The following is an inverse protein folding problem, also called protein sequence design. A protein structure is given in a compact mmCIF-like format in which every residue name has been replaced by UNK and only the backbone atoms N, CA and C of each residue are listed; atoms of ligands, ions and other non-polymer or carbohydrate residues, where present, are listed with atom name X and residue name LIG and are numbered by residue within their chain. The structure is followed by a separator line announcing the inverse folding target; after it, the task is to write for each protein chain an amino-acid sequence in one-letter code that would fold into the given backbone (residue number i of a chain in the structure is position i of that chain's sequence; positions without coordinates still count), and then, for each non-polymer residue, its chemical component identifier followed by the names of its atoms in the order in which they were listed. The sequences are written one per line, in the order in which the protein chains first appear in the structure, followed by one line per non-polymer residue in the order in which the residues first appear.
data_IF_315214484543
#
_entry.id   IF_315214484543
#
_cell.length_a   1.000
_cell.length_b   1.000
_cell.length_c   1.000
_cell.angle_alpha   90.00
_cell.angle_beta   90.00
_cell.angle_gamma   90.00
#
_symmetry.space_group_name_H-M   'P 1'
#
loop_
_entity.id
_entity.type
_entity.pdbx_description
1 polymer ?
#
# COMPACT_ATOMS: atom_id res chain seq x y z
N UNK A 1 -65.01 10.87 -31.14
CA UNK A 1 -65.08 9.90 -30.71
C UNK A 1 -64.56 9.43 -29.64
N UNK A 2 -65.33 8.56 -28.88
CA UNK A 2 -64.70 8.58 -27.39
C UNK A 2 -63.35 8.02 -26.96
N UNK A 3 -63.12 9.00 -25.98
CA UNK A 3 -61.94 8.07 -25.07
C UNK A 3 -62.06 7.73 -23.65
N UNK A 4 -62.35 6.85 -23.13
CA UNK A 4 -63.07 6.71 -22.13
C UNK A 4 -62.43 6.71 -20.78
N UNK A 5 -62.42 7.26 -20.06
CA UNK A 5 -61.81 7.31 -18.77
C UNK A 5 -62.33 6.08 -17.84
N UNK A 6 -61.11 5.00 -17.69
CA UNK A 6 -61.29 4.03 -16.79
C UNK A 6 -60.15 4.70 -15.15
N UNK A 7 -61.19 4.72 -14.30
CA UNK A 7 -61.04 4.69 -12.38
C UNK A 7 -60.35 3.51 -12.14
N UNK A 8 -59.02 3.62 -11.85
CA UNK A 8 -58.64 2.77 -10.84
C UNK A 8 -58.89 3.32 -9.46
N UNK A 9 -59.16 2.12 -8.56
CA UNK A 9 -59.73 2.42 -7.14
C UNK A 9 -58.04 1.80 -6.18
N UNK A 10 -58.61 2.80 -5.51
CA UNK A 10 -57.47 2.23 -4.55
C UNK A 10 -58.17 2.00 -3.30
N UNK A 11 -57.11 0.40 -3.28
CA UNK A 11 -57.36 0.49 -1.80
C UNK A 11 -57.39 0.24 -0.46
N UNK A 12 -58.09 0.68 0.37
CA UNK A 12 -58.08 1.69 1.99
C UNK A 12 -56.77 0.94 2.34
N UNK A 13 -55.93 1.91 2.79
CA UNK A 13 -55.45 1.30 4.39
C UNK A 13 -55.83 0.73 5.26
N UNK A 14 -55.23 -0.76 5.80
CA UNK A 14 -55.92 -1.65 7.26
C UNK A 14 -54.68 -0.88 8.18
N UNK A 15 -55.26 -0.04 9.00
CA UNK A 15 -54.83 0.31 10.06
C UNK A 15 -54.54 -0.73 11.23
N UNK A 16 -52.69 -0.92 11.06
CA UNK A 16 -52.35 -1.86 11.96
C UNK A 16 -52.34 -1.25 13.51
N UNK A 17 -53.47 -2.20 14.57
CA UNK A 17 -52.55 -1.46 15.60
C UNK A 17 -51.26 -1.35 16.31
N UNK A 18 -51.19 -0.04 17.02
CA UNK A 18 -49.44 0.03 17.67
C UNK A 18 -49.89 -0.55 19.32
N UNK A 19 -49.60 -1.86 19.35
CA UNK A 19 -48.68 -2.24 21.03
C UNK A 19 -47.80 -1.45 21.15
N UNK A 20 -47.73 -0.46 22.72
CA UNK A 20 -46.87 0.11 23.09
C UNK A 20 -46.92 -0.41 24.24
N UNK A 21 -45.70 -1.26 24.22
CA UNK A 21 -45.31 -1.67 25.36
C UNK A 21 -43.66 -1.57 25.23
N UNK A 22 -43.26 -0.79 25.67
CA UNK A 22 -41.77 -0.41 26.07
C UNK A 22 -41.02 -1.20 27.10
N UNK A 23 -40.33 -1.73 26.94
CA UNK A 23 -39.51 -2.86 27.70
C UNK A 23 -38.74 -1.71 28.20
N UNK A 24 -38.01 -1.69 29.64
CA UNK A 24 -37.13 -0.92 30.45
C UNK A 24 -35.58 -1.51 29.60
N UNK A 25 -34.37 -0.46 29.90
CA UNK A 25 -33.09 -1.37 29.12
C UNK A 25 -32.42 -2.49 30.00
N UNK A 26 -32.66 -3.63 29.94
CA UNK A 26 -31.92 -4.54 31.22
C UNK A 26 -31.02 -3.93 31.17
N UNK A 27 -30.61 -3.71 32.41
CA UNK A 27 -28.92 -4.22 32.80
C UNK A 27 -28.15 -4.98 32.41
N UNK A 28 -26.77 -4.62 31.66
CA UNK A 28 -26.10 -5.95 31.10
C UNK A 28 -25.91 -6.90 32.34
N UNK A 29 -25.96 -8.38 32.22
CA UNK A 29 -25.52 -9.25 33.20
C UNK A 29 -24.20 -9.61 33.71
N UNK A 30 -23.84 -9.62 34.50
CA UNK A 30 -22.01 -10.09 34.79
C UNK A 30 -21.76 -10.62 34.02
N UNK A 31 -20.43 -10.87 33.33
CA UNK A 31 -19.98 -11.31 32.43
C UNK A 31 -19.43 -12.93 32.86
N UNK A 32 -19.67 -14.18 32.07
CA UNK A 32 -20.12 -15.63 32.23
C UNK A 32 -18.72 -16.03 33.05
N UNK A 33 -18.73 -16.39 33.89
CA UNK A 33 -17.61 -17.05 35.25
C UNK A 33 -16.14 -17.97 34.07
N UNK A 34 -16.47 -18.43 33.02
CA UNK A 34 -15.34 -19.09 32.55
C UNK A 34 -14.93 -18.15 31.23
N UNK A 35 -15.05 -16.41 30.83
CA UNK A 35 -14.54 -15.95 29.29
C UNK A 35 -13.27 -15.47 29.72
N UNK A 36 -12.62 -15.61 28.58
CA UNK A 36 -11.10 -15.37 28.64
C UNK A 36 -10.20 -14.90 28.76
N UNK A 37 -9.40 -14.35 29.55
CA UNK A 37 -8.73 -13.60 29.80
C UNK A 37 -8.43 -12.27 29.15
N UNK A 38 -8.65 -10.78 29.42
CA UNK A 38 -8.65 -9.57 28.29
C UNK A 38 -7.12 -10.46 27.50
N UNK A 39 -6.87 -10.23 26.15
CA UNK A 39 -5.97 -9.97 25.64
C UNK A 39 -5.48 -8.94 25.18
N UNK A 40 -4.43 -8.12 25.39
CA UNK A 40 -3.54 -6.56 25.26
C UNK A 40 -2.72 -7.08 23.73
N UNK A 41 -2.84 -5.73 22.90
CA UNK A 41 -2.12 -5.69 21.94
C UNK A 41 -1.33 -4.46 21.66
N UNK A 42 0.39 -4.02 21.55
CA UNK A 42 0.42 -3.36 21.57
C UNK A 42 1.25 -3.05 20.43
N UNK A 43 1.20 -1.73 20.06
CA UNK A 43 1.72 -1.10 18.57
C UNK A 43 2.58 0.12 19.04
N UNK A 44 3.47 0.21 17.51
CA UNK A 44 4.40 1.22 18.32
C UNK A 44 4.51 2.02 16.38
N UNK A 45 4.39 3.07 15.95
CA UNK A 45 4.64 3.39 14.52
C UNK A 45 5.63 4.72 14.64
N UNK A 46 6.73 4.53 13.72
CA UNK A 46 7.76 5.36 13.38
C UNK A 46 7.50 5.72 11.71
N UNK A 47 7.76 7.18 11.93
CA UNK A 47 7.81 7.18 10.33
C UNK A 47 9.33 8.34 10.26
N UNK A 48 9.62 8.33 9.90
CA UNK A 48 10.93 9.18 9.24
C UNK A 48 10.20 9.62 7.95
N UNK A 49 10.32 11.37 8.19
CA UNK A 49 10.02 11.99 6.75
C UNK A 49 11.19 12.12 5.38
N UNK A 50 10.31 11.74 4.34
CA UNK A 50 11.11 11.91 3.03
C UNK A 50 12.21 12.94 2.69
N UNK A 51 13.17 12.63 1.54
CA UNK A 51 13.50 14.32 1.65
C UNK A 51 12.99 14.77 1.27
N UNK A 52 12.94 15.90 1.31
CA UNK A 52 11.85 17.53 1.29
C UNK A 52 12.72 18.26 0.17
N UNK A 53 12.32 17.93 -0.74
CA UNK A 53 13.00 18.57 -2.74
C UNK A 53 12.32 20.24 -2.61
N UNK A 54 12.96 21.05 -3.25
CA UNK A 54 12.05 22.52 -3.39
C UNK A 54 11.32 22.30 -4.09
N UNK A 55 10.88 21.45 -4.92
CA UNK A 55 9.27 21.42 -5.71
C UNK A 55 8.31 21.13 -4.60
N UNK A 56 8.51 20.86 -3.96
CA UNK A 56 7.67 20.22 -2.94
C UNK A 56 7.33 21.49 -2.08
N UNK A 57 6.41 22.50 -2.62
CA UNK A 57 5.83 23.89 -1.94
C UNK A 57 5.20 24.17 -1.96
N UNK A 58 3.68 23.40 -2.13
CA UNK A 58 2.37 23.50 -2.20
C UNK A 58 1.56 22.62 -1.72
N UNK A 59 -0.04 22.89 -1.72
CA UNK A 59 -0.11 21.42 -0.70
C UNK A 59 -0.63 20.62 -1.58
N UNK A 60 -0.25 20.31 -2.99
CA UNK A 60 -0.76 19.27 -3.81
C UNK A 60 0.64 18.14 -3.38
N UNK A 61 1.78 18.81 -3.44
CA UNK A 61 2.97 18.60 -3.12
C UNK A 61 3.36 17.96 -2.38
N UNK A 62 3.08 18.82 -0.88
CA UNK A 62 3.52 18.38 0.18
C UNK A 62 2.89 17.37 1.11
N UNK A 63 3.24 16.01 1.34
CA UNK A 63 3.23 14.75 1.89
C UNK A 63 2.33 15.60 3.26
N UNK A 64 1.09 15.19 3.50
CA UNK A 64 0.55 15.90 4.72
C UNK A 64 1.35 14.93 5.96
N UNK A 65 1.55 15.74 7.38
CA UNK A 65 2.15 15.47 8.45
C UNK A 65 1.68 14.27 9.02
N UNK A 66 0.60 13.73 8.72
CA UNK A 66 -0.06 12.38 9.74
C UNK A 66 -0.21 11.21 8.75
N UNK A 67 0.66 11.48 7.37
CA UNK A 67 0.46 10.50 6.38
C UNK A 67 1.17 9.08 6.77
N UNK A 68 0.87 7.74 7.07
CA UNK A 68 0.84 6.73 7.50
C UNK A 68 0.62 6.52 8.33
N UNK A 69 0.59 7.96 9.73
CA UNK A 69 0.49 7.54 10.94
C UNK A 69 -1.47 7.69 10.90
N UNK A 70 -1.84 8.44 10.20
CA UNK A 70 -3.53 8.01 10.15
C UNK A 70 -3.81 6.92 9.92
N UNK A 71 -3.47 6.24 9.16
CA UNK A 71 -3.48 4.52 8.87
C UNK A 71 -3.46 3.93 9.92
N UNK A 72 -2.62 3.55 10.43
CA UNK A 72 -2.19 3.12 11.73
C UNK A 72 -3.16 3.57 12.33
N UNK A 73 -3.89 4.72 13.35
CA UNK A 73 -4.70 4.80 13.86
C UNK A 73 -6.22 4.35 13.46
N UNK A 74 -5.75 4.52 12.23
CA UNK A 74 -7.94 3.84 11.88
C UNK A 74 -7.51 2.36 12.10
N UNK A 75 -6.58 1.95 11.73
CA UNK A 75 -6.05 0.35 12.17
C UNK A 75 -6.47 0.01 13.47
N UNK A 76 -6.23 0.50 14.17
CA UNK A 76 -6.40 0.37 15.75
C UNK A 76 -7.80 0.25 15.81
N UNK A 77 -8.64 1.73 15.38
CA UNK A 77 -9.70 1.65 16.05
C UNK A 77 -10.64 0.50 15.20
N UNK A 78 -10.46 0.36 13.87
CA UNK A 78 -10.83 -1.03 13.20
C UNK A 78 -10.55 -2.38 14.03
N UNK A 79 -9.91 -2.39 14.50
CA UNK A 79 -9.25 -3.75 14.75
C UNK A 79 -10.00 -3.64 16.59
N UNK A 80 -10.26 -2.76 17.32
CA UNK A 80 -11.26 -2.28 18.46
C UNK A 80 -12.38 -2.55 18.31
N UNK A 81 -13.60 -2.35 16.65
CA UNK A 81 -14.55 -2.61 16.59
C UNK A 81 -14.84 -4.06 16.84
N UNK A 82 -13.96 -5.20 16.20
CA UNK A 82 -14.42 -6.26 16.38
C UNK A 82 -13.46 -7.07 17.69
N UNK A 83 -12.22 -6.19 18.28
CA UNK A 83 -11.61 -6.63 19.20
C UNK A 83 -12.54 -6.47 20.59
N UNK A 84 -13.79 -5.73 20.80
CA UNK A 84 -14.71 -5.36 22.26
C UNK A 84 -15.11 -6.81 22.21
N UNK A 85 -15.58 -7.81 21.30
CA UNK A 85 -16.74 -8.74 21.01
C UNK A 85 -15.83 -10.12 21.54
N UNK A 86 -14.16 -10.14 21.36
CA UNK A 86 -13.50 -10.75 21.77
C UNK A 86 -12.48 -11.00 22.62
N UNK A 87 -12.77 -9.75 23.34
CA UNK A 87 -12.12 -9.24 24.87
C UNK A 87 -10.95 -9.18 24.52
N UNK A 88 -10.51 -8.62 23.09
CA UNK A 88 -9.01 -8.09 22.57
C UNK A 88 -8.70 -6.33 22.70
N UNK A 89 -7.91 -5.82 23.22
CA UNK A 89 -7.53 -4.41 23.19
C UNK A 89 -6.09 -4.18 22.23
N UNK A 90 -6.88 -3.39 21.22
CA UNK A 90 -5.09 -2.99 20.69
C UNK A 90 -4.73 -1.15 20.91
N UNK A 91 -3.62 -1.38 21.43
CA UNK A 91 -2.96 -0.16 21.63
C UNK A 91 -2.02 0.20 20.70
N UNK A 92 -2.03 2.06 20.38
CA UNK A 92 -0.92 2.37 19.93
C UNK A 92 0.00 3.39 21.22
N UNK A 93 0.58 2.53 21.84
CA UNK A 93 1.74 2.74 22.82
C UNK A 93 2.65 3.73 22.46
N UNK A 94 3.38 4.04 21.05
CA UNK A 94 4.14 4.64 20.93
C UNK A 94 4.34 4.98 19.31
N UNK A 95 4.33 6.76 19.12
CA UNK A 95 4.01 6.94 17.28
C UNK A 95 4.91 8.21 17.57
N UNK A 96 6.38 8.18 17.03
CA UNK A 96 7.16 8.82 16.90
C UNK A 96 7.71 9.39 15.30
N UNK A 97 7.73 10.52 14.98
CA UNK A 97 8.00 11.29 13.67
C UNK A 97 9.40 11.93 14.08
N UNK A 98 10.70 11.53 12.97
CA UNK A 98 11.51 11.93 12.58
C UNK A 98 11.78 13.00 11.50
N UNK A 99 12.77 13.40 11.36
CA UNK A 99 12.52 14.44 10.06
C UNK A 99 14.02 13.51 9.18
N UNK A 100 14.13 13.96 7.92
CA UNK A 100 15.19 13.15 6.99
C UNK A 100 16.48 13.04 7.41
N UNK A 101 16.88 14.18 7.60
CA UNK A 101 18.55 14.23 8.17
C UNK A 101 18.48 13.56 9.49
N UNK A 102 17.65 13.32 10.53
CA UNK A 102 17.78 12.94 11.74
C UNK A 102 17.76 11.37 11.89
N UNK A 103 18.78 10.75 12.40
CA UNK A 103 18.49 9.32 12.88
C UNK A 103 17.88 8.57 13.71
N UNK A 104 16.71 8.19 12.95
CA UNK A 104 15.35 7.51 13.24
C UNK A 104 15.85 6.10 14.74
N UNK A 105 16.93 6.14 14.91
CA UNK A 105 17.31 4.69 15.86
C UNK A 105 16.98 5.21 16.92
N UNK A 106 17.16 6.06 17.73
CA UNK A 106 17.17 6.56 19.07
C UNK A 106 15.02 6.51 19.50
N UNK A 107 14.34 7.52 18.23
CA UNK A 107 12.84 7.15 18.39
C UNK A 107 12.89 5.27 18.31
N UNK A 108 13.33 4.29 17.33
CA UNK A 108 13.27 2.94 17.37
C UNK A 108 13.24 2.91 18.98
N UNK A 109 14.23 3.18 19.63
CA UNK A 109 14.58 2.56 21.16
C UNK A 109 13.35 3.09 22.01
N UNK A 110 13.60 4.27 22.02
CA UNK A 110 12.04 4.66 22.69
C UNK A 110 10.35 3.74 22.17
N UNK A 111 10.18 3.37 21.01
CA UNK A 111 8.97 2.73 20.75
C UNK A 111 9.40 1.06 21.40
N UNK A 112 10.48 0.74 21.24
CA UNK A 112 10.83 -0.67 21.91
C UNK A 112 10.40 -0.72 23.81
N UNK A 113 11.09 0.81 24.14
CA UNK A 113 10.95 1.14 25.77
C UNK A 113 9.53 1.14 25.85
N UNK A 114 8.54 1.65 24.92
CA UNK A 114 7.57 1.77 25.28
C UNK A 114 6.54 0.21 25.70
N UNK A 115 7.32 -0.58 25.63
CA UNK A 115 6.68 -1.80 25.54
C UNK A 115 5.88 -2.55 23.94
N UNK A 116 6.26 -1.86 22.78
CA UNK A 116 5.50 -2.30 21.50
C UNK A 116 5.81 -3.93 21.51
N UNK A 117 4.81 -3.77 20.80
CA UNK A 117 5.48 -5.72 20.23
C UNK A 117 5.12 -6.24 18.72
N UNK A 118 4.42 -5.41 18.35
CA UNK A 118 4.35 -4.73 16.45
C UNK A 118 4.26 -3.40 16.23
N UNK A 119 5.51 -3.36 15.42
CA UNK A 119 6.13 -1.92 15.03
C UNK A 119 5.97 -1.63 13.35
N UNK A 120 5.40 -0.50 13.10
CA UNK A 120 5.02 -0.68 11.64
C UNK A 120 6.55 1.10 11.57
N UNK A 121 6.87 0.28 10.88
CA UNK A 121 8.53 1.37 10.02
C UNK A 121 7.79 1.87 9.06
N UNK A 122 7.54 3.00 8.66
CA UNK A 122 7.97 4.16 7.27
C UNK A 122 9.32 4.71 7.48
N UNK A 123 10.37 4.32 7.07
CA UNK A 123 12.01 4.54 7.38
C UNK A 123 12.43 4.39 5.95
N UNK A 124 13.77 4.65 5.54
CA UNK A 124 14.23 4.13 4.11
C UNK A 124 14.94 2.69 4.72
N UNK A 125 15.42 2.37 3.16
CA UNK A 125 15.51 0.83 3.66
C UNK A 125 16.84 1.01 4.55
N UNK A 126 18.12 1.76 4.32
CA UNK A 126 19.04 1.30 4.93
C UNK A 126 18.61 1.25 7.15
N UNK A 127 17.80 2.64 7.21
CA UNK A 127 17.49 2.23 8.30
C UNK A 127 16.80 1.18 8.96
N UNK A 128 15.55 0.73 8.35
CA UNK A 128 14.88 -0.26 8.80
C UNK A 128 15.84 -1.60 8.94
N UNK A 129 17.46 -1.54 7.65
CA UNK A 129 17.81 -2.69 8.42
C UNK A 129 18.59 -2.80 9.52
N UNK A 130 19.52 -1.54 10.03
CA UNK A 130 19.64 -1.36 11.27
C UNK A 130 18.59 -1.36 12.07
N UNK A 131 17.29 -0.80 12.37
CA UNK A 131 16.31 -1.39 13.20
C UNK A 131 15.83 -2.98 13.49
N UNK A 132 15.95 -3.56 12.32
CA UNK A 132 16.08 -5.34 11.87
C UNK A 132 17.05 -5.97 12.84
N UNK A 133 18.57 -5.53 12.35
CA UNK A 133 19.19 -6.18 13.06
C UNK A 133 19.55 -5.62 14.55
N UNK A 134 19.19 -4.82 15.34
CA UNK A 134 18.87 -4.10 16.40
C UNK A 134 17.78 -4.66 17.35
N UNK A 135 16.79 -5.12 16.77
CA UNK A 135 15.63 -6.14 17.02
C UNK A 135 15.48 -7.80 17.19
N UNK A 136 16.50 -8.14 16.38
CA UNK A 136 16.44 -9.25 16.11
C UNK A 136 16.39 -10.56 16.75
N UNK A 137 16.47 -10.60 18.50
CA UNK A 137 16.54 -11.19 19.43
C UNK A 137 15.58 -10.56 20.30
N UNK A 138 14.94 -9.68 19.97
CA UNK A 138 13.64 -9.36 21.03
C UNK A 138 12.22 -9.82 20.09
N UNK A 139 11.32 -10.10 21.25
CA UNK A 139 10.17 -10.33 20.78
C UNK A 139 8.99 -10.01 20.34
N UNK A 140 9.70 -9.45 19.08
CA UNK A 140 8.84 -7.88 18.09
C UNK A 140 8.47 -8.62 16.89
N UNK A 141 7.56 -8.43 16.13
CA UNK A 141 7.49 -8.42 14.50
C UNK A 141 7.19 -6.79 14.07
N UNK A 142 8.00 -6.89 12.76
CA UNK A 142 8.47 -5.14 12.06
C UNK A 142 7.66 -5.25 11.07
N UNK A 143 7.16 -4.22 10.85
CA UNK A 143 6.27 -3.92 9.34
C UNK A 143 6.89 -3.19 8.73
N UNK A 144 7.57 -3.76 7.57
CA UNK A 144 7.97 -2.02 6.55
C UNK A 144 6.79 -2.14 5.87
N UNK A 145 6.58 -0.73 5.55
CA UNK A 145 5.32 0.02 5.44
C UNK A 145 5.77 1.32 4.15
N UNK A 146 6.90 1.43 3.93
CA UNK A 146 7.33 2.51 3.22
C UNK A 146 8.25 1.84 2.06
N UNK A 147 9.51 1.09 2.81
CA UNK A 147 10.60 0.84 1.60
C UNK A 147 10.57 0.13 0.77
N UNK A 148 10.49 0.48 -0.88
CA UNK A 148 10.16 -0.27 -1.62
C UNK A 148 11.37 -1.13 -2.05
N UNK A 149 12.35 -0.78 -1.48
CA UNK A 149 13.69 -1.41 -2.24
C UNK A 149 13.42 -2.81 -2.08
N UNK A 150 13.77 -3.45 -3.38
CA UNK A 150 13.92 -5.20 -3.45
C UNK A 150 14.80 -5.55 -3.03
N UNK A 151 16.07 -5.33 -2.56
CA UNK A 151 17.40 -6.07 -2.08
C UNK A 151 16.59 -6.07 -0.43
N UNK A 152 15.58 -5.60 0.08
CA UNK A 152 15.30 -6.31 1.05
C UNK A 152 14.13 -7.25 0.90
N UNK A 153 13.78 -7.67 0.00
CA UNK A 153 12.78 -9.29 -0.54
C UNK A 153 13.83 -9.79 -1.11
N UNK A 154 15.06 -9.62 -0.90
CA UNK A 154 16.67 -10.77 -1.73
C UNK A 154 17.54 -10.85 -0.84
N UNK A 155 18.50 -9.96 -1.48
CA UNK A 155 20.16 -10.81 -0.52
C UNK A 155 20.22 -9.67 0.95
N UNK A 156 19.23 -9.01 1.07
CA UNK A 156 19.08 -7.78 2.40
C UNK A 156 17.56 -8.25 3.25
N UNK A 157 17.23 -9.48 2.95
CA UNK A 157 15.91 -9.46 3.60
C UNK A 157 16.84 -10.20 5.10
N UNK A 158 15.39 -10.06 6.19
CA UNK A 158 15.52 -10.25 7.44
C UNK A 158 14.12 -10.79 7.99
N UNK A 159 14.68 -11.67 8.55
CA UNK A 159 13.34 -12.97 9.40
C UNK A 159 12.28 -12.13 9.83
N UNK A 160 12.92 -11.24 10.75
CA UNK A 160 12.00 -10.41 11.72
C UNK A 160 11.30 -9.14 11.16
N UNK A 161 11.21 -9.05 9.71
CA UNK A 161 10.37 -7.72 8.89
C UNK A 161 9.37 -8.88 8.14
N UNK A 162 8.08 -8.21 8.51
CA UNK A 162 6.70 -7.93 6.98
C UNK A 162 7.06 -7.20 6.39
N UNK A 163 6.81 -7.38 5.29
CA UNK A 163 6.81 -6.21 3.55
C UNK A 163 5.61 -6.00 3.59
N UNK A 164 4.74 -5.08 4.02
CA UNK A 164 3.82 -4.55 3.73
C UNK A 164 3.70 -3.86 2.34
N UNK A 165 4.74 -3.21 1.80
CA UNK A 165 5.18 -2.21 1.51
C UNK A 165 5.55 -2.95 0.16
N UNK A 166 4.48 -2.90 -1.40
CA UNK A 166 5.51 -3.56 -2.52
C UNK A 166 6.83 -2.98 -2.44
N UNK A 167 7.89 -4.19 -3.18
CA UNK A 167 8.60 -3.76 -3.77
C UNK A 167 8.93 -2.94 -5.31
N UNK A 168 9.70 -2.20 -5.46
CA UNK A 168 9.81 -1.77 -6.96
C UNK A 168 9.12 -2.96 -8.25
N UNK A 169 9.56 -3.94 -7.81
CA UNK A 169 9.75 -5.13 -9.34
C UNK A 169 7.86 -5.29 -8.73
N UNK A 170 7.20 -5.19 -8.04
CA UNK A 170 5.49 -5.33 -7.93
C UNK A 170 5.13 -4.32 -8.61
N UNK A 171 5.38 -3.21 -8.31
CA UNK A 171 4.85 -2.30 -9.03
C UNK A 171 5.35 -2.21 -10.25
N UNK A 172 6.52 -2.08 -10.75
CA UNK A 172 6.89 -2.63 -12.29
C UNK A 172 6.20 -3.43 -13.09
N UNK A 173 6.27 -4.59 -12.32
CA UNK A 173 6.05 -5.64 -12.94
C UNK A 173 4.25 -5.40 -13.13
N UNK A 174 2.97 -5.05 -12.06
CA UNK A 174 1.81 -4.57 -12.40
C UNK A 174 1.72 -3.38 -13.36
N UNK A 175 2.55 -2.54 -13.93
CA UNK A 175 2.50 -1.98 -14.75
C UNK A 175 2.64 -2.60 -16.39
N UNK A 176 3.81 -3.28 -16.32
CA UNK A 176 3.81 -3.94 -17.58
C UNK A 176 3.08 -4.77 -18.08
N UNK A 177 2.64 -5.40 -17.41
CA UNK A 177 1.43 -6.96 -17.73
C UNK A 177 0.57 -5.32 -17.58
N UNK A 178 -0.13 -4.48 -17.85
CA UNK A 178 -1.16 -3.75 -18.43
C UNK A 178 -0.71 -2.73 -19.41
N UNK A 179 0.56 -2.39 -19.85
CA UNK A 179 0.69 -2.01 -21.47
C UNK A 179 1.06 -2.80 -22.33
N UNK A 180 1.56 -4.12 -21.78
CA UNK A 180 1.89 -5.73 -22.50
C UNK A 180 0.30 -6.31 -23.34
N UNK A 181 -0.71 -6.20 -22.21
CA UNK A 181 -1.89 -6.53 -22.29
C UNK A 181 -2.55 -5.72 -23.38
N UNK A 182 -1.98 -4.27 -23.47
CA UNK A 182 -2.88 -3.33 -24.60
C UNK A 182 -2.10 -3.23 -25.27
N UNK A 183 -1.28 -4.32 -25.76
CA UNK A 183 0.32 -4.18 -27.21
C UNK A 183 0.95 -3.03 -27.20
N UNK A 184 1.36 -2.35 -26.26
CA UNK A 184 2.17 -0.89 -26.19
C UNK A 184 3.56 -1.25 -25.31
N UNK A 185 4.22 -2.55 -26.03
CA UNK A 185 5.64 -3.33 -25.84
C UNK A 185 6.78 -2.21 -25.96
N UNK A 186 6.64 -1.03 -26.61
CA UNK A 186 7.59 -0.35 -26.97
C UNK A 186 8.05 0.85 -26.08
N UNK A 187 9.23 0.93 -25.30
CA UNK A 187 8.92 2.26 -24.40
C UNK A 187 10.31 3.41 -24.48
N UNK A 188 9.66 4.30 -24.31
CA UNK A 188 11.04 5.52 -24.29
C UNK A 188 10.88 5.63 -22.82
N UNK A 189 12.16 5.34 -22.48
CA UNK A 189 12.48 5.15 -20.78
C UNK A 189 13.18 6.68 -20.29
N UNK A 190 12.76 7.54 -19.52
CA UNK A 190 13.60 8.62 -18.85
C UNK A 190 13.51 8.63 -17.58
N UNK A 191 14.96 8.73 -16.74
CA UNK A 191 15.59 8.09 -16.01
C UNK A 191 16.02 9.33 -14.96
N UNK A 192 15.48 9.59 -13.93
CA UNK A 192 15.87 10.55 -13.11
C UNK A 192 17.41 10.42 -12.37
N UNK A 193 17.92 11.54 -11.76
CA UNK A 193 18.86 11.99 -10.99
C UNK A 193 19.62 10.91 -9.78
N UNK A 194 18.30 10.92 -9.53
CA UNK A 194 18.69 10.26 -7.98
C UNK A 194 18.46 8.89 -8.24
N UNK A 195 19.33 8.22 -6.73
CA UNK A 195 19.91 6.53 -6.75
C UNK A 195 18.67 5.89 -6.86
N UNK A 196 17.74 6.61 -6.09
CA UNK A 196 15.76 5.84 -6.22
C UNK A 196 15.74 5.39 -7.50
N UNK A 197 15.54 6.89 -8.46
CA UNK A 197 15.06 7.25 -10.09
C UNK A 197 15.86 5.75 -10.59
N UNK A 198 16.83 5.13 -10.43
CA UNK A 198 17.90 4.34 -11.11
C UNK A 198 17.63 2.99 -10.63
N UNK A 199 16.71 2.98 -9.28
CA UNK A 199 16.25 1.45 -8.74
C UNK A 199 15.19 1.11 -9.16
N UNK A 200 14.29 2.16 -9.53
CA UNK A 200 13.41 2.11 -10.16
C UNK A 200 13.42 1.86 -11.90
N UNK A 201 13.80 2.74 -12.57
CA UNK A 201 14.56 1.88 -14.07
C UNK A 201 15.03 0.80 -13.93
N UNK A 202 15.87 0.03 -13.12
CA UNK A 202 16.34 -1.15 -12.81
C UNK A 202 15.04 -2.53 -12.47
N UNK A 203 14.07 -1.60 -11.99
CA UNK A 203 12.78 -2.57 -11.98
C UNK A 203 12.04 -2.74 -13.21
N UNK A 204 12.21 -1.57 -14.24
CA UNK A 204 11.17 -1.44 -15.10
C UNK A 204 11.84 -2.35 -16.25
N UNK A 205 13.22 -2.52 -16.58
CA UNK A 205 14.31 -3.06 -17.52
C UNK A 205 13.80 -4.79 -16.90
N UNK A 206 13.33 -5.09 -16.13
CA UNK A 206 13.27 -6.39 -15.29
C UNK A 206 11.97 -6.65 -15.66
N UNK A 207 11.12 -6.08 -15.27
CA UNK A 207 9.85 -6.08 -15.60
C UNK A 207 9.58 -6.37 -17.50
N UNK A 208 10.21 -5.15 -18.48
CA UNK A 208 10.19 -5.30 -19.54
C UNK A 208 11.12 -6.63 -20.54
N UNK A 209 11.86 -6.91 -19.54
CA UNK A 209 12.67 -8.69 -19.93
C UNK A 209 11.66 -9.77 -19.57
N UNK A 210 10.92 -9.65 -18.74
CA UNK A 210 9.93 -10.38 -17.87
C UNK A 210 8.81 -10.67 -18.87
N UNK A 211 7.87 -9.67 -19.28
CA UNK A 211 7.30 -9.61 -20.28
C UNK A 211 7.15 -9.47 -21.47
N UNK A 212 8.50 -9.64 -21.75
CA UNK A 212 8.87 -9.34 -23.77
C UNK A 212 8.48 -7.46 -24.11
N UNK A 213 8.27 -6.63 -22.99
CA UNK A 213 8.66 -5.53 -23.77
C UNK A 213 9.71 -5.14 -24.03
N UNK A 214 9.85 -4.01 -24.81
CA UNK A 214 11.66 -3.75 -25.00
C UNK A 214 11.53 -1.89 -25.20
N UNK A 215 12.72 -1.48 -24.04
CA UNK A 215 12.80 -0.05 -24.33
C UNK A 215 13.35 0.05 -25.19
N UNK A 216 12.75 0.92 -25.87
CA UNK A 216 13.63 1.39 -28.01
C UNK A 216 14.57 2.79 -27.49
N UNK A 217 14.24 3.61 -26.36
CA UNK A 217 15.15 4.55 -26.09
C UNK A 217 15.26 5.03 -24.65
N UNK A 218 16.73 5.14 -24.27
CA UNK A 218 16.74 5.56 -22.99
C UNK A 218 17.66 6.50 -22.79
N UNK A 219 16.81 7.79 -21.74
CA UNK A 219 17.48 8.77 -21.62
C UNK A 219 18.10 9.16 -20.15
N UNK A 220 18.86 10.29 -19.46
CA UNK A 220 18.99 10.12 -18.22
C UNK A 220 18.25 11.87 -18.58
N UNK A 221 17.62 12.46 -17.29
CA UNK A 221 17.16 13.49 -16.86
C UNK A 221 17.93 14.28 -16.31
N UNK A 222 18.81 15.13 -16.81
CA UNK A 222 20.01 15.87 -16.19
C UNK A 222 19.96 17.29 -16.06
N UNK A 223 18.94 17.84 -16.06
CA UNK A 223 18.21 19.40 -15.68
C UNK A 223 18.24 19.43 -14.21
N UNK A 224 18.06 20.88 -13.78
CA UNK A 224 18.41 21.15 -12.53
C UNK A 224 16.45 21.29 -12.34
N UNK A 225 16.37 21.83 -10.91
CA UNK A 225 14.81 22.25 -11.16
C UNK A 225 14.26 23.38 -11.87
N UNK A 226 14.69 24.45 -12.20
CA UNK A 226 14.18 25.32 -13.08
C UNK A 226 13.80 24.73 -14.26
N UNK A 227 13.73 23.72 -14.43
CA UNK A 227 12.86 22.98 -15.68
C UNK A 227 11.13 23.33 -15.32
N UNK A 228 11.10 23.51 -14.62
CA UNK A 228 9.35 23.49 -13.67
C UNK A 228 9.24 24.74 -14.19
N UNK A 229 10.22 25.70 -14.84
CA UNK A 229 9.84 27.35 -15.26
C UNK A 229 9.99 27.03 -16.84
N UNK A 230 11.14 26.12 -17.08
CA UNK A 230 11.59 26.52 -18.49
C UNK A 230 11.15 25.33 -19.94
N UNK A 231 10.20 24.51 -19.12
CA UNK A 231 9.78 22.99 -19.18
C UNK A 231 9.09 23.07 -20.74
N UNK A 232 8.40 23.66 -21.21
CA UNK A 232 7.92 24.13 -22.82
C UNK A 232 8.77 24.07 -23.74
N UNK A 233 9.95 24.45 -23.90
CA UNK A 233 11.03 24.54 -24.09
C UNK A 233 12.08 23.40 -24.77
N UNK A 234 12.27 23.12 -23.22
CA UNK A 234 12.97 21.85 -23.02
C UNK A 234 12.67 20.50 -23.31
N UNK A 235 11.42 20.13 -23.30
CA UNK A 235 10.97 19.19 -22.78
C UNK A 235 10.60 18.36 -24.08
N UNK A 236 10.17 19.07 -25.12
CA UNK A 236 9.83 18.97 -26.32
C UNK A 236 11.13 18.28 -27.16
N UNK A 237 12.16 19.01 -26.90
CA UNK A 237 13.33 18.83 -27.76
C UNK A 237 14.23 17.88 -27.23
N UNK A 238 14.05 17.42 -25.96
CA UNK A 238 14.69 15.98 -25.30
C UNK A 238 13.77 15.01 -25.11
N UNK A 239 12.49 14.80 -26.06
CA UNK A 239 12.04 13.72 -26.14
C UNK A 239 11.86 13.45 -27.86
N UNK A 240 12.70 14.35 -28.89
CA UNK A 240 12.73 13.76 -29.94
C UNK A 240 13.20 12.31 -30.35
N UNK A 241 12.97 11.90 -31.05
CA UNK A 241 13.24 10.99 -31.85
C UNK A 241 12.79 9.27 -31.15
N UNK A 242 11.43 9.57 -30.49
CA UNK A 242 10.97 8.60 -29.61
C UNK A 242 9.56 8.19 -30.35
N UNK A 243 9.39 8.45 -31.59
CA UNK A 243 8.13 8.04 -32.72
C UNK A 243 7.75 6.90 -32.72
N UNK A 244 8.68 5.73 -32.42
CA UNK A 244 8.38 4.64 -32.39
C UNK A 244 7.95 3.93 -30.74
N UNK A 245 7.80 5.24 -29.90
CA UNK A 245 7.82 4.52 -28.51
C UNK A 245 5.81 4.57 -28.57
N UNK A 246 5.83 3.56 -27.90
CA UNK A 246 4.18 3.27 -27.60
C UNK A 246 3.50 4.39 -26.54
N UNK A 247 4.91 4.23 -25.10
CA UNK A 247 4.70 4.83 -23.85
C UNK A 247 6.47 5.56 -23.63
N UNK A 248 5.57 6.52 -23.03
CA UNK A 248 6.90 7.33 -22.34
C UNK A 248 7.17 6.96 -21.31
N UNK A 249 8.08 6.07 -20.60
CA UNK A 249 8.11 5.56 -19.35
C UNK A 249 8.93 6.48 -18.27
N UNK A 250 8.10 7.14 -16.90
CA UNK A 250 9.40 7.93 -16.29
C UNK A 250 9.56 6.82 -15.06
N UNK A 251 10.95 7.19 -15.02
CA UNK A 251 11.94 6.64 -13.80
C UNK A 251 12.15 8.04 -12.35
N UNK A 252 11.03 8.39 -11.98
CA UNK A 252 10.86 10.01 -11.09
C UNK A 252 10.09 9.57 -9.77
N UNK A 253 10.97 9.17 -8.57
CA UNK A 253 10.67 8.95 -7.66
C UNK A 253 10.47 10.06 -6.70
N UNK A 254 11.14 11.15 -7.14
CA UNK A 254 10.62 12.55 -5.92
C UNK A 254 9.96 13.39 -7.14
N UNK A 255 9.13 12.74 -8.14
CA UNK A 255 8.71 13.79 -9.11
C UNK A 255 8.95 15.22 -9.26
N UNK A 256 10.32 14.98 -9.32
CA UNK A 256 10.70 16.06 -10.24
C UNK A 256 10.91 16.49 -11.24
N UNK A 257 10.06 15.76 -12.48
CA UNK A 257 9.66 16.36 -13.51
C UNK A 257 8.77 15.47 -14.44
N UNK A 258 8.68 14.49 -13.84
CA UNK A 258 7.91 13.63 -13.94
C UNK A 258 6.17 14.18 -14.97
N UNK A 259 5.54 14.77 -13.75
CA UNK A 259 4.51 14.90 -14.15
C UNK A 259 4.58 16.29 -15.15
N UNK A 260 5.66 16.85 -16.03
CA UNK A 260 6.00 17.76 -16.30
C UNK A 260 6.41 17.20 -17.98
N UNK A 261 6.35 16.37 -18.02
CA UNK A 261 6.06 14.97 -19.22
C UNK A 261 4.94 15.14 -20.05
N UNK A 262 3.95 14.69 -19.69
CA UNK A 262 3.22 14.14 -20.90
C UNK A 262 2.25 14.98 -21.58
N UNK A 263 2.09 16.76 -21.25
CA UNK A 263 1.59 17.25 -22.17
C UNK A 263 2.73 18.00 -23.20
N UNK A 264 3.95 18.08 -22.68
CA UNK A 264 5.31 18.87 -23.28
C UNK A 264 5.72 17.92 -24.19
N UNK A 265 6.09 16.52 -24.39
CA UNK A 265 6.80 15.58 -25.39
C UNK A 265 6.44 16.16 -26.81
N UNK A 266 7.45 15.87 -27.21
CA UNK A 266 7.61 16.03 -28.91
C UNK A 266 6.52 15.43 -29.74
N UNK A 267 5.97 13.96 -29.59
CA UNK A 267 4.96 13.20 -29.43
C UNK A 267 4.01 13.22 -28.68
N UNK A 268 3.00 13.18 -29.46
CA UNK A 268 1.68 13.26 -28.47
C UNK A 268 1.60 12.03 -27.70
N UNK A 269 2.02 11.11 -26.54
CA UNK A 269 2.55 9.77 -25.96
C UNK A 269 2.10 9.76 -25.23
N UNK A 270 1.58 8.78 -24.36
CA UNK A 270 0.87 8.33 -23.16
C UNK A 270 2.11 8.38 -22.17
N UNK A 271 2.22 8.80 -20.76
CA UNK A 271 3.27 8.73 -19.73
C UNK A 271 2.53 7.85 -18.43
N UNK A 272 3.25 6.68 -18.77
CA UNK A 272 3.53 5.50 -17.47
C UNK A 272 4.63 5.86 -16.67
N UNK A 273 4.57 4.71 -15.36
CA UNK A 273 5.54 4.82 -14.22
C UNK A 273 5.39 5.44 -12.85
N UNK A 274 6.03 6.06 -12.59
CA UNK A 274 6.13 7.11 -11.68
C UNK A 274 4.80 8.32 -11.93
N UNK A 275 4.81 8.74 -13.12
CA UNK A 275 3.96 9.43 -13.04
C UNK A 275 2.88 9.14 -14.44
N UNK A 276 1.46 9.79 -14.62
CA UNK A 276 0.40 9.65 -15.85
C UNK A 276 0.08 8.04 -15.34
N UNK A 277 0.04 7.20 -16.12
CA UNK A 277 -0.35 5.80 -15.45
C UNK A 277 0.67 5.36 -14.53
N UNK A 278 0.30 5.29 -12.88
CA UNK A 278 1.14 5.21 -12.21
C UNK A 278 0.86 3.97 -11.07
N UNK A 279 1.54 2.79 -10.95
CA UNK A 279 1.24 1.72 -9.92
C UNK A 279 1.30 2.03 -8.50
N UNK A 280 0.21 1.67 -7.57
CA UNK A 280 0.06 2.27 -6.28
C UNK A 280 -0.55 0.57 -5.68
N UNK A 281 -0.05 0.91 -4.14
CA UNK A 281 -0.57 -0.09 -3.14
C UNK A 281 -2.39 0.47 -3.51
N UNK A 282 -2.88 1.76 -3.22
CA UNK A 282 -3.90 2.36 -3.24
C UNK A 282 -4.60 3.56 -3.90
N UNK A 283 -5.47 4.02 -4.37
CA UNK A 283 -5.79 5.12 -4.94
C UNK A 283 -7.18 5.75 -4.38
N UNK A 284 -7.77 6.77 -4.23
CA UNK A 284 -8.75 7.37 -3.61
C UNK A 284 -10.22 7.07 -4.39
N UNK A 285 -9.64 6.64 -5.92
CA UNK A 285 -11.17 6.45 -6.10
C UNK A 285 -11.33 4.86 -6.57
N UNK A 286 -10.70 4.18 -5.71
CA UNK A 286 -10.83 2.40 -5.21
C UNK A 286 -12.31 2.54 -4.62
N UNK A 287 -13.46 2.28 -5.15
CA UNK A 287 -14.39 2.16 -4.24
C UNK A 287 -15.30 0.79 -4.20
N UNK A 288 -14.90 -0.40 -5.34
CA UNK A 288 -15.47 -1.44 -5.08
C UNK A 288 -14.88 -2.26 -3.73
N UNK A 289 -15.64 -3.92 -3.68
CA UNK A 289 -15.13 -4.50 -2.73
C UNK A 289 -15.42 -4.12 -1.13
N UNK A 290 -16.60 -3.09 -0.89
CA UNK A 290 -16.43 -1.84 0.14
C UNK A 290 -14.92 -1.23 0.21
N UNK A 291 -14.43 -1.09 -0.63
CA UNK A 291 -13.35 0.24 -0.73
C UNK A 291 -13.63 1.44 -0.25
N UNK A 292 -14.49 1.91 -0.30
CA UNK A 292 -15.83 3.02 -0.60
C UNK A 292 -15.98 3.25 0.91
N UNK A 293 -16.36 2.33 1.74
CA UNK A 293 -16.49 2.12 3.51
C UNK A 293 -15.05 2.63 3.95
N UNK A 294 -14.21 2.00 4.08
CA UNK A 294 -12.93 2.57 3.90
C UNK A 294 -12.69 3.79 3.95
N UNK A 295 -12.74 4.24 2.96
CA UNK A 295 -12.64 5.53 2.50
C UNK A 295 -13.36 6.19 3.04
N UNK A 296 -14.28 6.19 3.57
CA UNK A 296 -14.87 7.00 4.68
C UNK A 296 -14.78 6.85 5.62
N UNK A 297 -14.69 6.06 6.06
CA UNK A 297 -13.68 6.41 7.56
C UNK A 297 -12.60 6.71 8.10
N UNK A 298 -11.71 6.25 6.54
CA UNK A 298 -10.64 7.25 7.10
C UNK A 298 -10.86 9.20 6.38
N UNK A 299 -11.28 9.12 5.71
CA UNK A 299 -12.11 10.70 5.80
C UNK A 299 -12.66 11.13 6.73
N UNK A 300 -13.78 10.19 7.59
CA UNK A 300 -14.00 11.43 8.97
C UNK A 300 -12.78 11.25 9.75
N UNK A 301 -12.22 10.39 10.01
CA UNK A 301 -10.84 10.29 10.52
C UNK A 301 -9.75 11.40 10.76
N UNK A 302 -9.29 11.48 9.15
CA UNK A 302 -8.17 12.07 8.94
C UNK A 302 -8.28 13.50 8.24
N UNK A 303 -9.54 14.02 7.80
CA UNK A 303 -10.27 14.67 6.98
C UNK A 303 -9.54 15.13 5.54
N UNK A 304 -8.67 14.00 4.95
CA UNK A 304 -8.43 14.12 3.67
C UNK A 304 -8.21 12.42 3.50
N UNK A 305 -8.24 12.42 1.95
CA UNK A 305 -8.11 10.88 1.24
C UNK A 305 -7.12 10.02 1.53
N UNK A 306 -7.49 9.06 1.66
CA UNK A 306 -6.45 7.45 1.71
C UNK A 306 -4.96 7.75 1.20
N UNK A 307 -4.03 7.71 1.16
CA UNK A 307 -2.50 7.68 0.45
C UNK A 307 -2.36 6.39 0.69
N UNK A 308 -1.28 6.08 -0.11
CA UNK A 308 -0.53 4.34 -0.37
C UNK A 308 -0.48 4.38 1.13
N UNK A 309 0.72 5.01 1.77
CA UNK A 309 1.42 4.97 2.80
C UNK A 309 0.18 4.97 4.25
N UNK A 310 -1.16 5.62 4.30
CA UNK A 310 -1.81 5.24 5.26
C UNK A 310 -1.93 3.74 4.93
N UNK A 311 -2.35 2.90 3.85
CA UNK A 311 -3.20 2.35 3.47
C UNK A 311 -2.20 0.80 4.16
N UNK A 312 -1.20 1.18 3.85
CA UNK A 312 0.05 0.08 4.12
C UNK A 312 0.41 -0.11 5.53
N UNK A 313 0.22 1.05 6.46
CA UNK A 313 0.38 1.55 7.79
C UNK A 313 -1.04 0.59 8.58
N UNK A 314 -2.17 1.06 7.78
CA UNK A 314 -3.55 -0.05 7.86
C UNK A 314 -3.32 -1.47 7.90
N UNK A 315 -3.00 -1.83 6.91
CA UNK A 315 -2.80 -3.37 6.44
C UNK A 315 -1.82 -3.72 7.78
N UNK A 316 -1.09 -3.40 8.08
CA UNK A 316 -0.08 -3.48 9.21
C UNK A 316 -0.68 -4.32 10.61
N UNK A 317 -1.65 -3.00 11.18
CA UNK A 317 -2.39 -3.02 11.76
C UNK A 317 -3.28 -4.28 11.74
N UNK A 318 -3.92 -4.20 10.46
CA UNK A 318 -4.98 -5.50 10.64
C UNK A 318 -4.64 -6.73 10.01
N UNK A 319 -3.44 -7.32 9.85
CA UNK A 319 -3.08 -8.15 9.47
C UNK A 319 -2.61 -8.57 11.31
N UNK A 320 -2.29 -8.03 12.32
CA UNK A 320 -2.21 -8.63 13.85
C UNK A 320 -3.85 -8.78 14.25
N UNK A 321 -4.29 -8.25 13.62
CA UNK A 321 -6.52 -8.31 13.98
C UNK A 321 -6.72 -8.87 13.25
N UNK A 322 -6.36 -9.15 12.63
CA UNK A 322 -7.33 -10.46 12.10
C UNK A 322 -6.40 -11.71 12.10
N UNK A 323 -5.21 -11.87 12.10
CA UNK A 323 -4.85 -13.27 12.92
C UNK A 323 -4.91 -13.28 14.51
N UNK A 324 -4.93 -12.18 15.30
CA UNK A 324 -5.38 -12.28 17.02
C UNK A 324 -7.01 -12.64 17.24
N UNK A 325 -7.65 -12.44 16.39
CA UNK A 325 -9.24 -13.42 16.03
C UNK A 325 -9.33 -14.33 16.02
N UNK A 326 -8.08 -14.96 15.35
CA UNK A 326 -8.15 -16.81 14.78
C UNK A 326 -7.47 -17.36 15.82
N UNK A 327 -6.50 -17.16 16.54
CA UNK A 327 -5.30 -17.68 17.25
C UNK A 327 -5.54 -17.69 18.51
N UNK A 328 -6.76 -16.02 19.60
CA UNK A 328 -6.61 -16.24 20.65
C UNK A 328 -5.72 -16.00 21.33
N UNK A 329 -4.23 -15.66 21.00
CA UNK A 329 -2.96 -15.64 21.59
C UNK A 329 -2.62 -14.32 20.99
N UNK A 330 -1.52 -13.63 21.92
CA UNK A 330 -0.87 -12.20 21.93
C UNK A 330 0.98 -13.11 22.02
N UNK A 331 1.31 -14.16 21.85
CA UNK A 331 2.11 -14.61 21.65
C UNK A 331 2.56 -14.72 19.83
N UNK A 332 3.52 -13.96 20.06
CA UNK A 332 4.07 -13.33 18.67
C UNK A 332 4.68 -14.37 17.39
N UNK A 333 5.28 -15.96 17.81
CA UNK A 333 5.14 -17.20 17.08
C UNK A 333 4.17 -17.64 17.21
N UNK A 334 3.34 -18.10 17.87
CA UNK A 334 1.37 -18.16 17.24
C UNK A 334 1.24 -17.54 16.62
N UNK A 335 1.39 -16.25 16.63
CA UNK A 335 0.87 -15.43 15.54
C UNK A 335 1.50 -15.38 14.60
N UNK A 336 2.78 -15.31 14.19
CA UNK A 336 3.79 -15.75 13.04
C UNK A 336 3.24 -16.94 12.25
N UNK A 337 3.35 -18.12 13.10
CA UNK A 337 2.86 -19.28 12.33
C UNK A 337 1.61 -19.30 11.64
N UNK A 338 0.50 -18.15 12.19
CA UNK A 338 -0.34 -18.39 11.62
C UNK A 338 -0.51 -17.07 10.54
N UNK A 339 0.41 -16.16 10.77
CA UNK A 339 0.27 -15.54 9.27
C UNK A 339 1.00 -16.12 7.99
N UNK A 340 1.98 -17.13 8.45
CA UNK A 340 2.26 -17.58 7.26
C UNK A 340 1.48 -18.61 6.93
N UNK A 341 0.68 -19.57 7.39
CA UNK A 341 -0.46 -20.50 7.19
C UNK A 341 -0.85 -20.27 6.12
N UNK A 342 -1.33 -21.90 5.47
CA UNK A 342 -2.12 -21.46 3.93
C UNK A 342 -3.76 -21.34 4.55
N UNK A 343 -4.06 -20.61 5.77
CA UNK A 343 -5.40 -19.95 6.38
C UNK A 343 -5.44 -18.77 6.52
N UNK A 344 -4.06 -18.45 6.52
CA UNK A 344 -4.67 -16.82 6.55
C UNK A 344 -4.75 -16.00 5.43
N UNK A 345 -5.74 -15.00 5.45
CA UNK A 345 -6.50 -14.47 4.52
C UNK A 345 -6.61 -12.86 5.45
N UNK A 346 -5.95 -11.86 4.83
CA UNK A 346 -6.46 -10.13 4.61
C UNK A 346 -6.94 -9.85 3.93
N UNK A 347 -7.87 -9.26 4.44
CA UNK A 347 -9.32 -8.82 3.76
C UNK A 347 -8.65 -6.75 3.51
N UNK A 348 -8.17 -6.55 2.22
CA UNK A 348 -7.71 -5.25 1.65
C UNK A 348 -8.36 -4.40 1.15
N UNK A 349 -9.54 -5.11 0.50
CA UNK A 349 -10.65 -4.26 -0.40
C UNK A 349 -10.03 -4.08 -1.71
N UNK A 350 -9.42 -4.52 -2.44
CA UNK A 350 -8.72 -5.37 -4.12
C UNK A 350 -9.78 -6.45 -4.58
N UNK A 351 -10.84 -6.74 -4.10
CA UNK A 351 -10.95 -8.13 -4.69
C UNK A 351 -10.26 -9.22 -4.76
N UNK A 352 -9.26 -9.62 -3.94
CA UNK A 352 -8.47 -10.95 -3.68
C UNK A 352 -8.16 -11.12 -2.34
N UNK A 353 -7.74 -11.65 -1.71
CA UNK A 353 -7.71 -12.14 -0.20
C UNK A 353 -5.43 -11.73 0.11
N UNK A 354 -5.44 -11.15 1.14
CA UNK A 354 -3.96 -11.09 1.04
C UNK A 354 -3.40 -12.53 1.53
N UNK A 355 -1.92 -12.41 1.61
CA UNK A 355 -1.03 -13.52 2.37
C UNK A 355 0.14 -12.77 2.10
N UNK A 356 0.99 -13.19 3.27
CA UNK A 356 2.61 -13.14 3.03
C UNK A 356 3.17 -14.63 2.39
N UNK A 357 3.99 -13.75 1.29
CA UNK A 357 4.82 -14.83 0.70
C UNK A 357 5.71 -15.19 2.34
N UNK A 358 6.28 -16.91 2.07
CA UNK A 358 6.70 -17.36 2.97
C UNK A 358 8.47 -17.63 2.81
N UNK A 359 8.79 -17.53 2.00
CA UNK A 359 10.20 -17.00 1.33
C UNK A 359 10.93 -15.75 1.36
N UNK A 360 10.24 -14.61 1.04
CA UNK A 360 10.50 -13.21 1.39
C UNK A 360 9.95 -12.42 2.30
N UNK A 361 8.71 -13.07 2.88
CA UNK A 361 7.88 -11.75 3.52
C UNK A 361 7.37 -11.03 3.20
N UNK A 362 7.07 -10.84 1.52
CA UNK A 362 6.52 -9.88 0.92
C UNK A 362 4.89 -10.43 1.36
N UNK A 363 4.11 -9.26 1.34
CA UNK A 363 2.34 -9.26 1.58
C UNK A 363 2.32 -9.07 -0.36
N UNK A 364 1.95 -10.99 -0.44
CA UNK A 364 0.68 -10.76 -1.62
C UNK A 364 -0.53 -9.63 -1.62
N UNK A 365 -0.31 -8.86 -2.66
CA UNK A 365 -1.53 -7.81 -2.47
C UNK A 365 -1.87 -7.49 -4.19
N UNK A 366 -3.16 -6.98 -4.78
CA UNK A 366 -2.99 -6.20 -5.97
C UNK A 366 -2.64 -4.82 -5.75
N UNK A 367 -2.06 -4.80 -7.23
CA UNK A 367 -1.39 -3.75 -7.20
C UNK A 367 -2.34 -2.53 -7.95
N UNK A 368 -2.88 -1.35 -7.75
CA UNK A 368 -3.60 -0.60 -8.54
C UNK A 368 -3.46 0.13 -9.43
N UNK A 369 -3.61 0.41 -11.08
CA UNK A 369 -2.64 1.32 -11.43
C UNK A 369 -4.25 2.41 -11.97
N UNK A 370 -3.41 3.87 -11.57
CA UNK A 370 -4.52 4.49 -11.57
C UNK A 370 -3.68 5.99 -12.70
N UNK A 371 -4.32 6.65 -12.20
CA UNK A 371 -3.98 8.37 -13.15
C UNK A 371 -5.03 9.23 -11.61
N UNK A 372 -4.44 10.41 -12.22
CA UNK A 372 -4.83 11.43 -11.16
C UNK A 372 -6.10 11.57 -10.69
N UNK A 373 -7.09 11.35 -11.18
CA UNK A 373 -8.76 11.49 -11.05
C UNK A 373 -9.50 9.93 -11.00
N UNK A 374 -8.85 8.53 -11.52
CA UNK A 374 -9.31 7.35 -12.18
C UNK A 374 -8.56 6.46 -11.70
N UNK A 375 -9.23 5.40 -11.36
CA UNK A 375 -8.84 3.86 -11.00
C UNK A 375 -8.60 3.51 -13.03
N UNK A 376 -8.05 2.56 -13.33
CA UNK A 376 -7.66 2.31 -14.17
C UNK A 376 -7.38 1.07 -14.60
N UNK A 377 -6.93 0.55 -13.82
CA UNK A 377 -6.86 -1.52 -14.18
C UNK A 377 -6.08 -1.92 -12.25
N UNK A 378 -6.77 -3.40 -11.70
CA UNK A 378 -6.02 -3.78 -10.93
C UNK A 378 -5.15 -4.74 -11.45
N UNK A 379 -4.03 -5.02 -11.11
CA UNK A 379 -2.99 -5.91 -11.30
C UNK A 379 -2.86 -7.31 -10.26
N UNK A 380 -2.58 -8.29 -10.67
CA UNK A 380 -2.52 -9.22 -12.19
C UNK A 380 -3.48 -9.54 -12.55
N UNK A 381 -3.01 -9.18 -14.15
CA UNK A 381 -3.93 -8.76 -15.61
C UNK A 381 -4.67 -9.79 -15.74
N UNK A 382 -6.00 -10.04 -16.48
CA UNK A 382 -6.18 -11.37 -16.86
C UNK A 382 -5.30 -12.06 -17.97
N UNK A 383 -5.26 -13.28 -17.57
CA UNK A 383 -4.04 -14.31 -18.16
C UNK A 383 -2.96 -14.05 -18.15
N UNK A 384 -2.55 -13.46 -17.14
CA UNK A 384 -1.27 -13.36 -16.35
C UNK A 384 -1.34 -14.25 -14.99
N UNK A 385 -1.19 -15.58 -15.51
CA UNK A 385 -1.36 -16.96 -14.83
C UNK A 385 0.09 -17.28 -13.84
N UNK A 386 -0.31 -17.95 -12.83
CA UNK A 386 0.83 -18.33 -11.71
C UNK A 386 0.45 -19.64 -11.63
N UNK A 387 1.27 -21.26 -11.18
CA UNK A 387 0.46 -21.90 -10.79
C UNK A 387 0.14 -21.90 -9.44
N UNK A 388 0.93 -21.52 -8.27
CA UNK A 388 -0.68 -21.23 -6.92
C UNK A 388 -0.67 -20.57 -7.14
N UNK A 389 -0.95 -19.04 -7.13
CA UNK A 389 -1.10 -17.59 -6.49
C UNK A 389 -0.89 -16.81 -7.57
N UNK A 390 -1.94 -16.39 -8.55
CA UNK A 390 -1.90 -15.43 -8.90
C UNK A 390 -0.87 -14.02 -8.89
N UNK A 391 -1.05 -13.44 -7.66
CA UNK A 391 -0.38 -12.40 -7.00
C UNK A 391 1.20 -12.60 -7.34
N UNK A 392 1.71 -13.79 -7.56
CA UNK A 392 3.14 -14.53 -7.47
C UNK A 392 3.69 -13.87 -8.92
N UNK A 393 2.63 -13.32 -9.58
CA UNK A 393 3.25 -13.34 -11.26
C UNK A 393 3.94 -11.83 -11.24
N UNK A 394 3.59 -11.36 -10.25
CA UNK A 394 4.26 -9.36 -9.71
C UNK A 394 5.45 -9.58 -8.80
N UNK A 395 6.31 -9.47 -8.96
CA UNK A 395 7.40 -8.99 -8.18
C UNK A 395 8.53 -10.26 -8.40
N UNK A 396 9.70 -10.94 -7.19
CA UNK A 396 9.92 -11.89 -7.61
C UNK A 396 9.22 -13.09 -6.48
N UNK A 397 9.13 -14.49 -7.78
CA UNK A 397 8.68 -15.63 -7.37
C UNK A 397 9.77 -16.43 -6.52
N UNK A 398 9.17 -17.04 -5.94
CA UNK A 398 10.40 -18.20 -4.83
C UNK A 398 11.44 -18.60 -6.04
N UNK A 399 11.09 -19.25 -6.91
CA UNK A 399 13.10 -19.78 -7.78
C UNK A 399 13.31 -18.43 -8.28
N UNK A 400 12.98 -17.41 -8.64
CA UNK A 400 13.90 -16.22 -8.66
C UNK A 400 14.64 -15.56 -7.09
N UNK A 401 13.70 -15.62 -6.01
CA UNK A 401 14.09 -14.88 -4.44
C UNK A 401 15.43 -15.28 -4.29
N UNK A 402 16.25 -14.56 -4.01
CA UNK A 402 17.74 -14.79 -3.49
C UNK A 402 17.71 -14.30 -1.81
N UNK A 403 16.43 -14.27 -1.67
CA UNK A 403 16.26 -14.15 0.24
C UNK A 403 15.90 -15.52 0.79
N UNK A 404 17.10 -15.76 2.20
CA UNK A 404 17.47 -16.52 2.55
C UNK A 404 17.49 -16.33 4.49
N UNK A 405 16.04 -17.07 4.32
CA UNK A 405 16.20 -16.96 6.51
C UNK A 405 17.11 -17.95 6.76
N UNK A 406 17.92 -17.99 7.70
CA UNK A 406 17.89 -19.09 8.99
C UNK A 406 17.19 -19.98 9.07
N UNK A 407 17.78 -21.23 8.99
CA UNK A 407 16.45 -22.18 9.47
C UNK A 407 16.23 -21.62 10.75
N UNK A 408 14.86 -21.75 11.04
CA UNK A 408 14.24 -21.71 12.58
C UNK A 408 14.48 -22.30 13.12
N UNK A 409 15.27 -21.82 14.22
CA UNK A 409 15.54 -23.56 15.73
C UNK A 409 14.07 -23.40 16.01
#
# INVERSE_FOLDING_TARGET
MAAVLATAVCPAAAQVPVDSAAGAPKVPGPPPKNAPAPVEFTFGVLRQFPANPPWWNNVVTIPPKDDGVAGAELGIADNNTTGQFLRQSYKLVASEQVAFEDDPMPAFNRILESGAKFIVLMVPADALLKMADAAKDKDVILFNAAATDDRLRQKDCRYNVLHVAPNRAMLTDSLAQYLVSKRWSNWFMIVGRQPEDRLYADAVRRSAKKFGAKIIEEKTWNFGPDVRETGNDVIPVFTQGADEADIIMVADELDEFGDLIGWRSWDPRLTAGTAGLSPATWHVTVDSWGAAQLQNRFFRHAKRGMRPLDFQAWLAMRTIGETAARVRSNDTRQLRDYIFGPRFELAGFKGQSFSYRPWDHQLRQPIVLAQAAALVATAPQEGFLHQTNPLDSIGFDKPESQCRFPATQ
#
